data_IF_839684337248
#
_entry.id   IF_839684337248
#
_cell.length_a   1.000
_cell.length_b   1.000
_cell.length_c   1.000
_cell.angle_alpha   90.00
_cell.angle_beta   90.00
_cell.angle_gamma   90.00
#
_symmetry.space_group_name_H-M   'P 1'
#
loop_
_entity.id
_entity.type
_entity.pdbx_description
1 polymer ?
#
# COMPACT_ATOMS: atom_id res chain seq x y z
N UNK A 1 -21.85 9.73 -22.06
CA UNK A 1 -23.13 8.82 -21.20
C UNK A 1 -23.42 9.92 -20.26
N UNK A 2 -24.70 9.88 -19.78
CA UNK A 2 -24.71 10.78 -18.46
C UNK A 2 -25.04 10.15 -17.33
N UNK A 3 -24.66 9.84 -16.20
CA UNK A 3 -24.59 9.45 -14.80
C UNK A 3 -26.11 8.67 -14.39
N UNK A 4 -26.55 9.43 -14.74
CA UNK A 4 -28.72 9.36 -14.89
C UNK A 4 -29.21 7.56 -15.62
N UNK A 5 -28.25 7.05 -16.78
CA UNK A 5 -28.08 6.59 -17.79
C UNK A 5 -27.45 4.63 -16.79
N UNK A 6 -26.49 4.93 -16.34
CA UNK A 6 -26.09 3.73 -15.03
C UNK A 6 -26.85 3.21 -14.68
N UNK A 7 -26.49 2.03 -14.94
CA UNK A 7 -27.31 0.62 -14.04
C UNK A 7 -26.93 1.30 -12.41
N UNK A 8 -28.31 0.28 -11.85
CA UNK A 8 -28.68 0.94 -10.77
C UNK A 8 -27.26 -0.06 -9.87
N UNK A 9 -27.24 -0.83 -9.76
CA UNK A 9 -25.80 -1.68 -9.21
C UNK A 9 -24.40 -0.62 -9.21
N UNK A 10 -24.27 -0.79 -10.59
CA UNK A 10 -23.06 0.57 -10.42
C UNK A 10 -23.23 1.68 -9.75
N UNK A 11 -23.82 2.53 -9.80
CA UNK A 11 -24.78 3.77 -9.23
C UNK A 11 -24.25 3.10 -7.83
N UNK A 12 -24.80 2.36 -6.80
CA UNK A 12 -24.73 1.55 -5.50
C UNK A 12 -23.32 1.07 -4.92
N UNK A 13 -22.37 0.66 -6.17
CA UNK A 13 -21.45 0.62 -5.55
C UNK A 13 -20.41 1.91 -5.55
N UNK A 14 -20.68 2.49 -6.81
CA UNK A 14 -19.93 3.87 -6.91
C UNK A 14 -20.16 4.88 -5.90
N UNK A 15 -21.51 4.73 -5.06
CA UNK A 15 -21.49 5.91 -3.93
C UNK A 15 -21.31 5.62 -3.00
N UNK A 16 -20.89 3.99 -2.85
CA UNK A 16 -20.27 3.63 -1.38
C UNK A 16 -18.17 3.85 -1.23
N UNK A 17 -18.32 3.88 -2.56
CA UNK A 17 -16.79 4.65 -2.76
C UNK A 17 -16.02 5.62 -3.16
N UNK A 18 -16.95 6.88 -3.79
CA UNK A 18 -16.51 8.09 -4.18
C UNK A 18 -16.12 8.78 -3.21
N UNK A 19 -16.27 8.46 -1.81
CA UNK A 19 -15.40 9.54 -1.14
C UNK A 19 -14.52 9.21 -0.68
N UNK A 20 -13.42 7.61 -1.01
CA UNK A 20 -12.47 7.39 -0.67
C UNK A 20 -11.99 8.67 -1.78
N UNK A 21 -10.99 9.24 -1.82
CA UNK A 21 -10.40 10.69 -2.27
C UNK A 21 -8.87 10.53 -2.30
N UNK A 22 -8.34 9.44 -1.74
CA UNK A 22 -7.07 8.98 -1.94
C UNK A 22 -7.00 8.71 -3.66
N UNK A 23 -8.28 8.09 -3.99
CA UNK A 23 -8.34 7.78 -5.93
C UNK A 23 -9.22 8.68 -6.51
N UNK A 24 -8.89 8.61 -7.96
CA UNK A 24 -9.49 9.48 -8.79
C UNK A 24 -10.55 8.21 -9.52
N UNK A 25 -11.86 8.41 -9.61
CA UNK A 25 -12.68 7.82 -10.11
C UNK A 25 -12.92 7.79 -11.65
N UNK A 26 -13.09 7.03 -12.16
CA UNK A 26 -14.25 7.19 -13.53
C UNK A 26 -14.99 6.12 -13.87
N UNK A 27 -15.84 6.12 -14.62
CA UNK A 27 -16.96 5.12 -14.78
C UNK A 27 -17.17 4.98 -16.45
N UNK A 28 -17.80 3.93 -16.14
CA UNK A 28 -18.03 2.98 -17.70
C UNK A 28 -18.61 2.47 -18.31
N UNK A 29 -19.54 2.02 -18.37
CA UNK A 29 -20.80 1.18 -18.27
C UNK A 29 -21.17 0.46 -16.91
N UNK A 30 -20.49 -0.19 -16.82
CA UNK A 30 -20.29 -1.58 -15.53
C UNK A 30 -19.31 -1.56 -15.41
N UNK A 31 -18.44 -1.09 -15.39
CA UNK A 31 -17.08 -0.81 -14.80
C UNK A 31 -16.38 0.62 -13.90
N UNK A 32 -15.94 0.00 -12.75
CA UNK A 32 -15.36 1.94 -12.30
C UNK A 32 -14.04 1.49 -11.89
N UNK A 33 -13.19 2.46 -12.60
CA UNK A 33 -11.81 2.57 -12.58
C UNK A 33 -11.29 3.40 -11.43
N UNK A 34 -10.39 3.82 -10.71
CA UNK A 34 -9.58 4.22 -9.96
C UNK A 34 -7.85 4.22 -10.10
N UNK A 35 -7.68 5.69 -10.25
CA UNK A 35 -6.66 6.01 -9.99
C UNK A 35 -5.96 5.88 -8.36
N UNK A 36 -4.80 5.70 -7.98
CA UNK A 36 -4.37 5.97 -6.68
C UNK A 36 -3.91 7.32 -6.86
N UNK A 37 -4.07 8.06 -5.99
CA UNK A 37 -3.33 9.84 -6.77
C UNK A 37 -2.03 9.60 -6.65
N UNK A 38 -1.19 8.86 -5.66
CA UNK A 38 -0.22 9.01 -5.30
C UNK A 38 1.01 8.56 -6.10
N UNK A 39 0.48 6.95 -6.26
CA UNK A 39 1.31 6.24 -7.24
C UNK A 39 0.81 5.50 -8.49
N UNK A 40 -0.33 6.41 -9.16
CA UNK A 40 -0.79 6.21 -10.10
C UNK A 40 -1.46 4.64 -10.42
N UNK A 41 -1.07 3.78 -9.45
CA UNK A 41 -1.66 2.45 -9.34
C UNK A 41 -3.25 2.29 -10.03
N UNK A 42 -3.64 1.54 -11.03
CA UNK A 42 -4.83 1.21 -11.27
C UNK A 42 -5.79 0.03 -10.50
N UNK A 43 -6.93 0.87 -10.03
CA UNK A 43 -7.92 -0.58 -9.75
C UNK A 43 -9.26 -0.50 -10.10
N UNK A 44 -9.21 -1.63 -11.20
CA UNK A 44 -10.39 -1.83 -12.11
C UNK A 44 -11.46 -2.63 -11.10
N UNK A 45 -12.70 -2.13 -11.20
CA UNK A 45 -13.80 -2.59 -10.11
C UNK A 45 -15.20 -3.14 -11.13
N UNK A 46 -14.99 -3.98 -11.01
CA UNK A 46 -16.33 -4.87 -12.48
C UNK A 46 -17.45 -5.22 -11.49
N UNK A 47 -18.84 -4.61 -11.64
CA UNK A 47 -19.92 -4.86 -10.98
C UNK A 47 -20.39 -6.15 -11.45
N UNK A 48 -20.68 -7.09 -11.43
CA UNK A 48 -21.30 -8.86 -11.57
C UNK A 48 -22.61 -9.27 -10.90
N UNK A 49 -23.09 -9.22 -11.54
CA UNK A 49 -24.58 -10.32 -11.06
C UNK A 49 -24.54 -11.61 -10.70
N UNK A 50 -23.60 -12.51 -10.67
CA UNK A 50 -23.08 -14.01 -10.41
C UNK A 50 -21.92 -13.99 -9.69
N UNK A 51 -21.48 -15.25 -9.37
CA UNK A 51 -20.46 -15.56 -8.85
C UNK A 51 -19.82 -16.14 -10.10
N UNK A 52 -20.31 -16.77 -10.43
CA UNK A 52 -20.02 -17.94 -11.71
C UNK A 52 -19.27 -16.57 -12.69
N UNK A 53 -19.97 -15.69 -12.41
CA UNK A 53 -19.30 -14.34 -13.91
C UNK A 53 -17.82 -14.02 -13.22
N UNK A 54 -18.20 -13.47 -11.86
CA UNK A 54 -17.13 -13.15 -11.13
C UNK A 54 -15.89 -13.51 -11.38
N UNK A 55 -15.81 -15.40 -11.51
CA UNK A 55 -15.19 -16.31 -11.26
C UNK A 55 -13.92 -16.51 -12.42
N UNK A 56 -15.21 -16.05 -13.69
CA UNK A 56 -14.58 -16.29 -15.31
C UNK A 56 -13.77 -15.18 -15.66
N UNK A 57 -14.34 -13.38 -14.87
CA UNK A 57 -13.27 -12.68 -14.76
C UNK A 57 -12.17 -12.86 -14.59
N UNK A 58 -12.13 -13.41 -13.49
CA UNK A 58 -10.71 -13.78 -12.40
C UNK A 58 -9.42 -14.85 -13.81
N UNK A 59 -10.41 -15.05 -14.29
CA UNK A 59 -9.01 -15.91 -15.11
C UNK A 59 -8.48 -15.02 -16.85
N UNK A 60 -9.64 -13.80 -16.53
CA UNK A 60 -8.89 -12.90 -17.70
C UNK A 60 -7.92 -11.58 -16.89
N UNK A 61 -7.20 -10.95 -17.21
CA UNK A 61 -6.49 -10.29 -16.86
C UNK A 61 -6.00 -8.93 -17.78
N UNK A 62 -6.75 -7.84 -17.33
CA UNK A 62 -6.75 -6.49 -17.86
C UNK A 62 -5.58 -5.87 -17.68
N UNK A 63 -4.03 -6.25 -17.61
CA UNK A 63 -2.95 -5.52 -17.73
C UNK A 63 -2.46 -5.66 -15.88
N UNK A 64 -1.44 -4.66 -15.61
CA UNK A 64 -1.02 -4.14 -14.26
C UNK A 64 -1.85 -3.68 -13.30
N UNK A 65 -2.51 -3.78 -12.30
CA UNK A 65 -3.35 -3.29 -11.48
C UNK A 65 -3.39 -3.94 -10.67
N UNK A 66 -4.85 -3.43 -9.60
CA UNK A 66 -5.63 -4.43 -8.95
C UNK A 66 -6.91 -4.54 -9.53
N UNK A 67 -7.46 -6.09 -9.44
CA UNK A 67 -8.74 -6.50 -10.00
C UNK A 67 -10.11 -6.92 -8.68
N UNK A 68 -10.87 -6.03 -8.93
CA UNK A 68 -12.10 -6.37 -7.87
C UNK A 68 -13.48 -6.50 -8.55
N UNK A 69 -13.51 -8.29 -8.38
CA UNK A 69 -14.84 -8.24 -8.62
C UNK A 69 -16.27 -8.06 -7.61
N UNK A 70 -17.65 -7.02 -7.87
CA UNK A 70 -18.12 -6.67 -6.42
C UNK A 70 -19.79 -7.39 -7.26
N UNK A 71 -20.03 -8.17 -5.70
CA UNK A 71 -21.16 -8.99 -6.03
C UNK A 71 -22.06 -8.14 -5.05
N UNK A 72 -23.54 -8.27 -5.92
CA UNK A 72 -24.40 -7.02 -5.13
C UNK A 72 -25.25 -8.15 -3.92
N UNK A 73 -25.35 -7.49 -2.91
CA UNK A 73 -26.26 -8.62 -1.85
C UNK A 73 -25.68 -9.84 -1.44
N UNK A 74 -24.96 -9.76 -1.70
CA UNK A 74 -24.11 -11.37 -0.94
C UNK A 74 -23.17 -11.05 0.25
N UNK A 75 -22.88 -12.18 1.17
CA UNK A 75 -21.76 -12.19 1.80
C UNK A 75 -20.35 -12.90 1.42
N UNK A 76 -20.10 -12.96 0.53
CA UNK A 76 -18.48 -13.25 -0.04
C UNK A 76 -17.37 -12.29 -0.48
N UNK A 77 -16.43 -12.98 0.24
CA UNK A 77 -14.85 -12.22 0.44
C UNK A 77 -13.68 -13.08 -0.14
N UNK A 78 -13.34 -13.82 -1.14
CA UNK A 78 -11.95 -14.25 -1.39
C UNK A 78 -10.94 -13.98 -2.78
N UNK A 79 -9.94 -14.25 -2.97
CA UNK A 79 -8.99 -13.92 -3.75
C UNK A 79 -9.12 -15.22 -4.92
N UNK A 80 -9.11 -14.81 -6.07
CA UNK A 80 -9.23 -16.17 -7.46
C UNK A 80 -8.21 -15.14 -8.10
N UNK A 81 -7.23 -16.21 -8.65
CA UNK A 81 -6.28 -15.31 -9.88
C UNK A 81 -5.92 -14.19 -9.39
N UNK A 82 -5.32 -13.62 -8.40
CA UNK A 82 -4.98 -12.66 -7.93
C UNK A 82 -6.13 -10.98 -8.13
N UNK A 83 -7.06 -12.01 -8.28
CA UNK A 83 -8.45 -10.90 -8.34
C UNK A 83 -9.47 -10.96 -6.66
N UNK A 84 -9.61 -9.87 -6.35
CA UNK A 84 -10.92 -9.77 -5.29
C UNK A 84 -11.95 -9.76 -5.55
N UNK A 85 -13.10 -11.20 -5.25
CA UNK A 85 -14.80 -11.26 -5.67
C UNK A 85 -14.75 -10.53 -4.09
N UNK A 86 -15.42 -10.05 -3.84
CA UNK A 86 -16.11 -9.44 -2.59
C UNK A 86 -17.74 -8.70 -3.08
N UNK A 87 -18.31 -8.82 -2.10
CA UNK A 87 -19.64 -8.01 -1.60
C UNK A 87 -19.36 -6.55 -1.58
N UNK A 88 -20.17 -5.87 -2.03
CA UNK A 88 -20.08 -4.61 -1.74
C UNK A 88 -20.12 -3.86 -0.76
N UNK A 89 -20.44 -4.70 0.39
CA UNK A 89 -20.24 -4.39 1.78
C UNK A 89 -18.59 -4.27 2.55
N UNK A 90 -17.71 -4.97 2.07
CA UNK A 90 -16.50 -4.63 2.23
C UNK A 90 -15.59 -4.38 1.38
N UNK A 91 -16.26 -3.84 -0.12
CA UNK A 91 -15.35 -2.84 -0.63
C UNK A 91 -14.45 -1.48 0.05
N UNK A 92 -15.57 -0.77 0.62
CA UNK A 92 -14.84 1.00 0.80
C UNK A 92 -13.41 0.22 1.76
N UNK A 93 -13.93 -0.58 2.85
CA UNK A 93 -12.90 -0.97 3.58
C UNK A 93 -11.81 -1.93 3.09
N UNK A 94 -11.84 -2.33 2.35
CA UNK A 94 -10.72 -3.47 0.78
C UNK A 94 -9.72 -2.63 0.31
N UNK A 95 -10.50 -1.48 -0.03
CA UNK A 95 -9.77 0.47 -0.81
C UNK A 95 -8.95 0.68 0.31
N UNK A 96 -9.54 1.17 1.35
CA UNK A 96 -8.46 1.54 2.22
C UNK A 96 -7.67 0.92 2.82
N UNK A 97 -7.70 -0.08 2.78
CA UNK A 97 -6.22 -1.06 3.11
C UNK A 97 -5.90 -1.24 1.92
N UNK A 98 -6.27 -1.48 0.58
CA UNK A 98 -5.66 -1.60 -0.54
C UNK A 98 -4.72 0.11 -0.64
N UNK A 99 -4.48 0.91 -0.06
CA UNK A 99 -4.11 2.20 0.06
C UNK A 99 -3.20 2.55 0.99
N UNK A 100 -3.39 1.85 2.20
CA UNK A 100 -2.64 1.50 3.70
C UNK A 100 -1.26 0.61 3.15
N UNK A 101 -1.71 -0.04 1.78
CA UNK A 101 -0.14 -1.14 1.15
C UNK A 101 0.20 -0.17 0.22
N UNK A 102 -0.34 0.73 -0.11
CA UNK A 102 1.12 1.34 -1.36
C UNK A 102 1.55 2.35 -0.67
N UNK A 103 2.93 1.84 -0.47
CA UNK A 103 3.69 2.67 0.84
C UNK A 103 4.95 3.16 -0.36
N UNK A 104 5.32 4.45 -0.15
CA UNK A 104 6.60 5.18 -0.95
C UNK A 104 7.72 4.73 -0.30
N UNK A 105 8.66 4.19 -1.66
CA UNK A 105 9.76 3.86 -1.17
C UNK A 105 10.97 4.65 -1.70
N UNK A 106 10.91 5.56 -2.21
CA UNK A 106 11.59 6.23 -2.28
C UNK A 106 11.57 7.44 -3.18
N UNK A 107 13.13 8.15 -3.95
CA UNK A 107 12.51 9.21 -5.44
C UNK A 107 13.71 9.25 -5.74
N UNK A 108 13.93 10.05 -6.53
CA UNK A 108 14.68 10.23 -7.44
C UNK A 108 14.34 11.88 -8.48
N UNK A 109 15.82 12.76 -8.27
CA UNK A 109 15.32 13.64 -8.88
C UNK A 109 16.21 13.70 -10.41
N UNK A 110 15.67 14.13 -11.12
CA UNK A 110 15.83 14.17 -12.73
C UNK A 110 15.04 15.95 -13.76
N UNK A 111 16.30 15.93 -14.45
CA UNK A 111 16.12 16.78 -15.51
C UNK A 111 15.18 16.93 -16.32
N UNK A 112 13.46 17.01 -16.71
CA UNK A 112 12.82 17.31 -17.03
C UNK A 112 12.41 18.89 -18.21
N UNK A 113 12.23 18.85 -19.44
CA UNK A 113 11.95 20.32 -20.12
C UNK A 113 13.02 21.34 -19.67
N UNK A 114 14.20 21.42 -19.06
CA UNK A 114 14.85 22.20 -18.66
C UNK A 114 14.93 22.94 -16.76
N UNK A 115 13.93 21.72 -15.91
CA UNK A 115 13.50 21.81 -14.75
C UNK A 115 14.15 20.45 -14.26
N UNK A 116 14.36 20.96 -12.69
CA UNK A 116 14.62 19.50 -11.87
C UNK A 116 13.01 19.05 -11.79
N UNK A 117 12.59 17.79 -11.42
CA UNK A 117 11.72 16.93 -11.22
C UNK A 117 11.30 15.78 -10.06
N UNK A 118 11.17 15.60 -9.00
CA UNK A 118 11.10 14.70 -8.28
C UNK A 118 10.48 13.26 -9.03
N UNK A 119 10.75 12.41 -8.97
CA UNK A 119 9.79 11.26 -9.13
C UNK A 119 10.12 10.11 -8.05
N UNK A 120 8.71 9.90 -7.53
CA UNK A 120 8.06 9.27 -5.95
C UNK A 120 8.39 7.56 -7.10
N UNK A 121 8.87 6.60 -6.24
CA UNK A 121 8.67 5.43 -6.44
C UNK A 121 8.03 4.70 -5.03
N UNK A 122 7.25 4.13 -5.45
CA UNK A 122 5.78 3.46 -4.10
C UNK A 122 5.58 2.06 -5.00
N UNK A 123 5.61 1.00 -3.86
CA UNK A 123 5.53 -0.09 -3.45
C UNK A 123 3.93 -0.69 -2.87
N UNK A 124 3.38 -1.59 -3.95
CA UNK A 124 2.23 -1.96 -3.13
C UNK A 124 2.47 -3.48 -3.04
N UNK A 125 2.28 -3.81 -1.40
CA UNK A 125 2.98 -4.46 -0.16
C UNK A 125 1.42 -5.48 -0.40
N UNK A 126 1.13 -6.03 -1.58
CA UNK A 126 -0.48 -7.12 -2.03
C UNK A 126 -0.09 -8.34 -1.33
N UNK A 127 1.32 -8.93 -0.69
CA UNK A 127 1.69 -10.05 0.30
C UNK A 127 0.92 -9.72 1.62
N UNK A 128 1.55 -8.57 2.02
CA UNK A 128 1.05 -8.01 3.66
C UNK A 128 -0.46 -8.02 3.39
N UNK A 129 -0.66 -7.36 2.58
CA UNK A 129 -2.42 -6.82 2.55
C UNK A 129 -3.35 -8.77 2.90
N UNK A 130 -2.86 -9.49 2.34
CA UNK A 130 -3.63 -10.49 2.80
C UNK A 130 -3.53 -11.32 3.95
N UNK A 131 -2.20 -11.00 4.79
CA UNK A 131 -2.06 -11.30 6.15
C UNK A 131 -2.73 -10.51 6.33
N UNK A 132 -2.53 -9.37 6.42
CA UNK A 132 -3.66 -8.21 7.53
C UNK A 132 -4.89 -8.38 7.66
N UNK A 133 -5.54 -9.03 6.01
CA UNK A 133 -6.83 -8.96 6.02
C UNK A 133 -7.22 -10.44 6.94
N UNK A 134 -6.64 -11.42 7.31
CA UNK A 134 -6.82 -12.28 7.50
C UNK A 134 -6.62 -12.48 8.88
N UNK A 135 -5.53 -11.60 9.50
CA UNK A 135 -5.45 -11.53 10.85
C UNK A 135 -6.56 -9.92 11.71
N UNK A 136 -7.51 -9.91 10.24
CA UNK A 136 -7.96 -8.42 10.87
C UNK A 136 -6.61 -7.36 11.70
N UNK A 137 -6.06 -6.78 11.13
CA UNK A 137 -5.02 -6.14 11.43
C UNK A 137 -5.21 -4.76 10.81
N UNK A 138 -5.42 -3.81 11.15
CA UNK A 138 -5.28 -2.27 10.69
C UNK A 138 -3.80 -1.45 11.28
N UNK A 139 -3.87 -0.83 9.80
CA UNK A 139 -2.62 0.30 10.11
C UNK A 139 -2.78 0.95 10.84
N UNK A 140 -2.03 1.84 11.80
CA UNK A 140 -1.80 3.20 12.70
C UNK A 140 -2.38 2.22 14.00
N UNK A 141 -2.97 1.32 13.46
CA UNK A 141 -3.70 0.78 15.12
C UNK A 141 -2.86 -0.28 15.76
N UNK A 142 -2.42 -1.63 15.05
CA UNK A 142 -1.85 -2.99 15.03
C UNK A 142 -0.38 -2.79 14.24
N UNK A 143 -0.35 -2.47 13.52
CA UNK A 143 1.10 -2.11 13.17
C UNK A 143 1.41 -0.41 12.14
N UNK A 144 2.69 -0.38 11.94
CA UNK A 144 2.58 0.82 11.33
C UNK A 144 3.69 0.35 9.80
N UNK A 145 3.77 0.87 8.56
CA UNK A 145 4.88 0.54 7.70
C UNK A 145 5.82 1.81 7.84
N UNK A 146 6.94 1.18 8.25
CA UNK A 146 8.03 2.48 8.10
C UNK A 146 9.19 2.23 7.11
N UNK A 147 9.90 3.36 7.04
CA UNK A 147 10.96 3.20 5.44
C UNK A 147 12.54 3.28 6.45
N UNK A 148 13.29 2.47 6.34
CA UNK A 148 14.40 2.35 6.61
C UNK A 148 15.31 1.99 5.48
N UNK A 149 16.67 2.84 5.50
CA UNK A 149 17.74 3.15 4.64
C UNK A 149 18.71 2.08 4.87
N UNK A 150 19.41 1.18 3.84
CA UNK A 150 20.13 0.85 3.92
C UNK A 150 21.62 1.38 4.30
N UNK A 151 22.52 2.05 5.22
CA UNK A 151 23.52 2.47 5.06
C UNK A 151 24.63 1.52 4.40
N UNK A 152 25.59 1.80 3.14
CA UNK A 152 26.40 1.68 1.88
C UNK A 152 27.32 1.47 2.71
N UNK A 153 27.54 2.21 4.15
CA UNK A 153 29.16 2.01 4.72
C UNK A 153 29.25 1.36 6.21
N UNK A 154 27.78 0.79 6.42
CA UNK A 154 28.12 -0.07 7.47
C UNK A 154 27.05 -1.47 7.42
N UNK A 155 26.03 -1.21 6.44
CA UNK A 155 25.57 -2.17 6.09
C UNK A 155 23.95 -2.21 6.61
N UNK A 156 23.82 -1.18 7.84
CA UNK A 156 22.82 -1.49 8.90
C UNK A 156 21.42 -0.64 8.44
N UNK A 157 20.55 -0.94 8.95
CA UNK A 157 19.26 -0.33 8.57
C UNK A 157 19.14 1.05 8.98
N UNK A 158 18.33 2.12 8.84
CA UNK A 158 18.54 3.45 9.98
C UNK A 158 16.70 4.03 9.43
N UNK A 159 16.43 3.96 10.20
CA UNK A 159 15.06 4.65 10.42
C UNK A 159 15.33 6.43 9.44
N UNK A 160 14.30 6.74 8.65
CA UNK A 160 14.37 7.59 7.13
C UNK A 160 14.68 8.62 8.34
N UNK A 161 14.41 9.33 9.51
CA UNK A 161 14.04 10.38 10.29
C UNK A 161 15.84 10.76 10.29
N UNK A 162 16.20 9.39 10.83
CA UNK A 162 18.26 9.34 11.27
C UNK A 162 19.16 9.56 10.11
N UNK A 163 18.38 9.41 9.07
CA UNK A 163 19.22 9.13 7.90
C UNK A 163 20.38 10.22 7.32
N UNK A 164 19.48 11.54 7.53
CA UNK A 164 20.89 12.93 7.51
C UNK A 164 21.88 13.03 8.41
N UNK A 165 21.65 12.71 10.13
CA UNK A 165 22.64 12.95 11.34
C UNK A 165 23.63 11.42 10.91
N UNK A 166 23.02 9.92 10.57
CA UNK A 166 23.54 8.96 10.80
C UNK A 166 24.29 8.57 9.06
N UNK A 167 24.43 9.71 8.28
CA UNK A 167 25.31 9.70 7.05
C UNK A 167 26.25 11.06 7.13
N UNK A 168 26.13 11.47 7.81
CA UNK A 168 26.57 12.60 8.48
C UNK A 168 27.95 11.98 9.48
N UNK A 169 27.68 11.50 10.24
CA UNK A 169 28.97 10.39 10.85
C UNK A 169 29.64 9.62 9.70
N UNK A 170 29.44 9.34 8.91
CA UNK A 170 30.13 8.82 7.30
C UNK A 170 30.57 9.57 6.69
N UNK A 171 30.94 11.45 6.58
CA UNK A 171 30.93 12.28 5.96
C UNK A 171 30.26 12.40 4.56
N UNK A 172 29.09 11.98 4.66
CA UNK A 172 28.54 11.58 3.39
C UNK A 172 27.10 12.97 3.55
N UNK A 173 26.50 14.00 2.54
CA UNK A 173 26.10 14.95 2.91
C UNK A 173 24.54 14.16 2.07
N UNK A 174 23.42 14.09 2.96
CA UNK A 174 22.27 13.64 2.16
C UNK A 174 21.98 14.92 1.01
N UNK A 175 21.98 16.17 1.90
CA UNK A 175 22.01 17.36 0.48
C UNK A 175 22.74 17.08 -1.18
N UNK A 176 23.37 16.14 -1.22
CA UNK A 176 23.91 16.08 -2.30
C UNK A 176 23.67 14.87 -2.95
N UNK A 177 22.89 14.03 -2.68
CA UNK A 177 21.65 13.09 -2.88
C UNK A 177 20.96 13.62 -3.63
N UNK A 178 20.29 12.75 -5.16
CA UNK A 178 19.66 12.88 -6.28
C UNK A 178 18.63 11.74 -6.38
N UNK A 179 18.88 10.66 -5.58
CA UNK A 179 17.64 9.89 -5.07
C UNK A 179 18.29 9.12 -3.90
N UNK A 180 17.17 8.54 -3.57
CA UNK A 180 16.85 7.84 -1.69
C UNK A 180 16.08 6.07 -2.52
N UNK A 181 16.69 5.28 -1.64
CA UNK A 181 15.70 3.91 -1.87
C UNK A 181 15.50 3.23 -0.17
N UNK A 182 14.45 3.00 -0.38
CA UNK A 182 14.16 2.55 1.28
C UNK A 182 13.42 1.25 0.97
N UNK A 183 14.15 0.39 2.15
CA UNK A 183 13.26 -0.36 2.81
C UNK A 183 12.38 -0.62 3.54
N UNK A 184 10.96 -1.04 3.35
CA UNK A 184 9.83 -0.95 3.85
C UNK A 184 9.57 -2.15 4.82
N UNK A 185 9.54 -1.88 6.11
CA UNK A 185 9.16 -2.99 7.18
C UNK A 185 7.86 -2.47 8.34
N UNK A 186 7.07 -3.45 7.82
CA UNK A 186 6.04 -3.53 9.47
C UNK A 186 6.49 -3.57 10.55
N UNK A 187 6.38 -2.52 11.40
CA UNK A 187 6.94 -2.20 13.22
C UNK A 187 5.20 -2.82 13.57
N UNK A 188 5.26 -4.09 14.43
CA UNK A 188 3.89 -4.92 14.65
C UNK A 188 3.96 -4.34 16.00
N UNK A 189 2.79 -3.77 16.39
CA UNK A 189 2.98 -3.19 18.19
C UNK A 189 2.14 -4.25 18.49
N UNK A 190 1.23 -5.23 18.28
CA UNK A 190 0.60 -6.61 18.76
C UNK A 190 1.91 -7.57 19.07
N UNK A 191 3.10 -7.51 18.98
CA UNK A 191 4.15 -8.69 18.72
C UNK A 191 5.49 -8.27 19.15
N UNK A 192 5.62 -6.57 19.25
CA UNK A 192 7.07 -6.11 19.53
C UNK A 192 7.29 -6.20 18.43
N UNK A 193 7.48 -6.61 17.47
CA UNK A 193 8.63 -7.13 16.59
C UNK A 193 8.88 -6.26 14.91
N UNK A 194 9.44 -6.49 14.65
CA UNK A 194 10.11 -5.97 13.05
C UNK A 194 9.76 -6.91 11.75
N UNK A 195 8.90 -6.57 10.64
CA UNK A 195 8.71 -7.23 9.94
C UNK A 195 9.01 -7.05 8.54
N UNK A 196 9.94 -7.64 7.64
CA UNK A 196 9.81 -7.23 6.30
C UNK A 196 9.03 -7.50 5.66
N UNK A 197 8.59 -6.47 4.19
CA UNK A 197 7.13 -6.99 3.55
C UNK A 197 7.05 -7.93 3.13
N UNK A 198 8.06 -9.41 3.39
CA UNK A 198 7.42 -11.05 2.61
C UNK A 198 6.87 -11.31 4.08
N UNK A 199 7.12 -10.75 5.43
CA UNK A 199 6.63 -11.27 6.60
C UNK A 199 7.82 -11.96 7.52
N UNK A 200 8.89 -11.95 6.95
CA UNK A 200 10.27 -12.23 7.86
C UNK A 200 10.69 -11.42 8.99
N UNK A 201 10.57 -12.15 10.11
CA UNK A 201 10.92 -11.05 11.46
C UNK A 201 12.07 -10.47 11.05
N UNK A 202 12.34 -9.28 11.74
CA UNK A 202 13.68 -9.07 11.22
C UNK A 202 14.33 -8.95 12.75
N UNK A 203 15.77 -8.87 12.96
CA UNK A 203 16.51 -9.49 14.32
C UNK A 203 17.19 -7.54 14.45
N UNK A 204 17.23 -6.97 15.99
CA UNK A 204 17.15 -5.82 16.46
C UNK A 204 18.72 -5.47 15.54
N UNK A 205 19.73 -6.28 15.60
CA UNK A 205 21.28 -6.21 15.34
C UNK A 205 21.53 -6.06 13.63
N UNK A 206 20.43 -5.92 13.09
CA UNK A 206 20.19 -5.31 11.39
C UNK A 206 20.25 -3.99 11.67
N UNK A 207 19.61 -3.41 12.65
CA UNK A 207 19.49 -1.80 12.96
C UNK A 207 20.67 -0.85 13.19
N UNK A 208 20.95 0.30 13.31
CA UNK A 208 21.89 0.99 13.82
C UNK A 208 21.40 1.25 15.10
N UNK A 209 22.28 1.85 16.19
CA UNK A 209 22.06 2.79 17.51
C UNK A 209 20.64 3.36 17.31
N UNK A 210 20.92 4.25 16.77
CA UNK A 210 19.61 5.48 16.12
C UNK A 210 18.76 5.04 16.30
N UNK A 211 18.82 3.93 14.89
CA UNK A 211 16.92 3.36 14.71
C UNK A 211 16.58 2.40 15.85
N UNK A 212 17.54 1.78 16.22
CA UNK A 212 17.37 0.75 17.89
C UNK A 212 16.86 1.80 18.94
N UNK A 213 17.07 2.86 18.71
CA UNK A 213 16.43 3.97 20.03
C UNK A 213 15.28 4.12 19.39
N UNK A 214 14.80 4.49 18.39
CA UNK A 214 13.77 5.03 18.01
C UNK A 214 12.60 3.63 18.05
N UNK A 215 12.88 2.34 17.52
CA UNK A 215 12.16 1.49 17.59
C UNK A 215 11.72 1.10 18.82
N UNK A 216 12.54 1.06 20.37
CA UNK A 216 12.32 1.02 21.56
C UNK A 216 11.22 2.41 22.17
N UNK A 217 11.32 3.48 21.29
CA UNK A 217 10.27 4.49 21.27
C UNK A 217 8.75 3.78 20.95
N UNK A 218 9.17 3.73 20.21
CA UNK A 218 8.27 3.23 19.11
C UNK A 218 6.98 1.86 19.62
N UNK A 219 7.50 0.85 20.22
CA UNK A 219 6.48 -0.12 21.12
C UNK A 219 6.87 0.17 22.43
N UNK A 220 7.51 1.16 22.69
CA UNK A 220 7.02 1.43 24.28
C UNK A 220 8.11 0.63 25.33
N UNK A 221 8.16 1.11 26.54
CA UNK A 221 8.88 0.03 27.18
C UNK A 221 8.07 -1.41 27.74
N UNK A 222 8.53 -2.63 27.69
CA UNK A 222 7.84 -3.94 27.66
C UNK A 222 6.82 -3.66 29.24
N UNK A 223 5.69 -3.89 29.18
CA UNK A 223 4.30 -4.34 29.86
C UNK A 223 5.13 -5.09 30.96
N UNK A 224 5.29 -4.65 32.20
CA UNK A 224 5.96 -5.58 33.28
C UNK A 224 4.51 -6.68 33.50
#
# INVERSE_FOLDING_TARGET
MKYSELNADVKRVYTKIRALDDYHWHIYEDKIIGHHRKSELPIRISVVGSKEEAEKLSEQKDGPGIDIAVLPNNNTFYIKNGVFILSERFLKATLMDINDHIVWSGFRVIERDGRLMQEDTYEYLGGPLIRHLKSNMMNGQDYVFWQFYKCEKCGKYVDIESVPEHLAKHGISVAKKDSEEYEIFELNFLEGKIFNKFGEELPQNKFAPEARAFLNEMFGEPKA
#
